data_IF_210198589860
#
_entry.id   IF_210198589860
#
_cell.length_a   1.000
_cell.length_b   1.000
_cell.length_c   1.000
_cell.angle_alpha   90.00
_cell.angle_beta   90.00
_cell.angle_gamma   90.00
#
_symmetry.space_group_name_H-M   'P 1'
#
loop_
_entity.id
_entity.type
_entity.pdbx_description
1 polymer ?
#
# COMPACT_ATOMS: atom_id res chain seq x y z
N UNK A 1 -1.45 2.74 -2.33
CA UNK A 1 -2.62 3.65 -3.14
C UNK A 1 -1.70 4.07 -4.78
N UNK A 2 -2.42 3.98 -5.95
CA UNK A 2 -2.17 4.50 -7.13
C UNK A 2 -2.03 6.23 -6.53
N UNK A 3 -0.32 6.35 -7.68
CA UNK A 3 0.27 7.42 -7.52
C UNK A 3 -0.68 8.73 -8.29
N UNK A 4 -1.62 8.60 -9.27
CA UNK A 4 -2.15 9.57 -9.49
C UNK A 4 -3.37 9.83 -8.57
N UNK A 5 -4.09 8.60 -7.82
CA UNK A 5 -4.81 9.06 -7.01
C UNK A 5 -4.37 9.92 -5.82
N UNK A 6 -2.87 10.01 -5.60
CA UNK A 6 -2.12 10.84 -4.44
C UNK A 6 -1.92 12.06 -5.04
N UNK A 7 -1.72 12.26 -6.32
CA UNK A 7 -2.00 13.78 -7.04
C UNK A 7 -2.84 14.31 -6.82
N UNK A 8 -4.14 13.52 -6.65
CA UNK A 8 -5.63 13.95 -6.89
C UNK A 8 -5.86 14.54 -5.13
N UNK A 9 -5.64 13.69 -4.33
CA UNK A 9 -5.34 14.01 -3.17
C UNK A 9 -4.87 15.13 -2.42
N UNK A 10 -3.82 15.40 -3.05
CA UNK A 10 -2.74 16.74 -2.22
C UNK A 10 -3.81 17.84 -3.20
N UNK A 11 -4.00 17.64 -4.51
CA UNK A 11 -5.08 19.02 -5.07
C UNK A 11 -6.25 19.14 -4.53
N UNK A 12 -6.72 18.44 -3.40
CA UNK A 12 -7.64 18.29 -3.27
C UNK A 12 -7.93 18.88 -1.69
N UNK A 13 -6.42 18.36 -1.08
CA UNK A 13 -6.19 19.38 0.48
C UNK A 13 -5.37 20.45 0.60
N UNK A 14 -4.91 20.98 -0.56
CA UNK A 14 -4.78 22.04 -0.83
C UNK A 14 -6.23 22.93 -2.12
N UNK A 15 -6.76 22.72 -2.06
CA UNK A 15 -7.77 23.69 -2.35
C UNK A 15 -9.08 23.20 -1.55
N UNK A 16 -9.24 22.01 -0.60
CA UNK A 16 -10.34 22.34 0.49
C UNK A 16 -10.10 21.74 1.46
N UNK A 17 -8.85 21.69 1.97
CA UNK A 17 -8.35 21.19 3.24
C UNK A 17 -8.00 22.13 4.34
N UNK A 18 -8.38 21.89 5.43
CA UNK A 18 -8.22 22.40 6.61
C UNK A 18 -6.32 22.45 7.08
N UNK A 19 -6.04 23.96 7.59
CA UNK A 19 -4.99 23.97 8.29
C UNK A 19 -4.64 22.92 9.75
N UNK A 20 -3.52 22.65 9.64
CA UNK A 20 -3.24 21.27 10.85
C UNK A 20 -4.10 19.99 10.68
N UNK A 21 -4.48 19.80 9.59
CA UNK A 21 -5.52 18.29 9.40
C UNK A 21 -4.39 17.66 8.41
N UNK A 22 -4.48 16.10 9.18
CA UNK A 22 -4.10 14.89 8.20
C UNK A 22 -4.54 14.08 7.77
N UNK A 23 -4.88 14.02 6.67
CA UNK A 23 -5.71 13.43 5.34
C UNK A 23 -4.73 11.78 4.91
N UNK A 24 -5.61 10.71 5.86
CA UNK A 24 -5.28 9.43 5.17
C UNK A 24 -5.53 9.27 3.64
N UNK A 25 -4.04 8.51 2.66
CA UNK A 25 -4.32 8.75 1.41
C UNK A 25 -4.47 6.88 1.14
N UNK A 26 -5.33 6.25 1.58
CA UNK A 26 -5.22 4.84 1.44
C UNK A 26 -6.87 4.02 0.38
N UNK A 27 -6.37 4.03 -0.39
CA UNK A 27 -7.29 3.46 -1.31
C UNK A 27 -8.12 1.77 -0.96
N UNK A 28 -6.93 0.87 -0.53
CA UNK A 28 -7.50 -0.21 -0.19
C UNK A 28 -7.31 -0.69 1.46
N UNK A 29 -8.09 -1.05 2.15
CA UNK A 29 -7.82 -1.24 3.59
C UNK A 29 -7.50 -2.62 3.89
N UNK A 30 -6.26 -2.56 4.19
CA UNK A 30 -6.11 -4.41 4.65
C UNK A 30 -5.55 -5.64 3.83
N UNK A 31 -4.98 -4.99 2.71
CA UNK A 31 -4.25 -5.52 1.90
C UNK A 31 -2.93 -6.61 2.81
N UNK A 32 -3.38 -7.49 2.34
CA UNK A 32 -2.29 -8.93 3.45
C UNK A 32 -1.03 -8.53 2.74
N UNK A 33 0.15 -8.68 3.68
CA UNK A 33 1.85 -8.58 3.57
C UNK A 33 1.68 -10.13 2.73
N UNK A 34 1.15 -11.09 2.99
CA UNK A 34 0.74 -12.38 2.11
C UNK A 34 0.68 -12.55 1.16
N UNK A 35 -0.39 -11.99 0.82
CA UNK A 35 -0.99 -11.53 -0.64
C UNK A 35 0.07 -10.88 -1.76
N UNK A 36 1.01 -10.13 -0.96
CA UNK A 36 1.68 -9.27 -1.85
C UNK A 36 2.74 -10.04 -2.55
N UNK A 37 3.71 -11.37 -1.41
CA UNK A 37 4.40 -11.53 -1.35
C UNK A 37 4.05 -13.24 -2.53
N UNK A 38 2.90 -13.58 -2.62
CA UNK A 38 2.36 -14.61 -3.27
C UNK A 38 2.32 -14.22 -4.88
N UNK A 39 2.06 -12.79 -5.18
CA UNK A 39 1.83 -12.21 -6.57
C UNK A 39 3.11 -12.70 -7.12
N UNK A 40 4.28 -12.22 -6.27
CA UNK A 40 5.72 -11.20 -6.58
C UNK A 40 6.47 -12.99 -7.07
N UNK A 41 5.86 -14.07 -5.72
CA UNK A 41 7.03 -15.36 -5.97
C UNK A 41 6.29 -16.36 -7.02
N UNK A 42 4.66 -16.20 -7.82
CA UNK A 42 3.93 -16.82 -8.75
C UNK A 42 4.82 -16.10 -10.18
N UNK A 43 4.69 -14.51 -10.11
CA UNK A 43 5.20 -13.86 -11.41
C UNK A 43 6.81 -14.21 -11.23
N UNK A 44 7.72 -14.35 -10.35
CA UNK A 44 9.13 -15.09 -10.50
C UNK A 44 9.15 -16.28 -10.61
N UNK A 45 8.52 -16.97 -10.50
CA UNK A 45 8.68 -18.57 -10.57
C UNK A 45 9.17 -19.00 -9.03
N UNK A 46 9.21 -18.16 -8.22
CA UNK A 46 9.88 -18.63 -6.75
C UNK A 46 9.29 -18.95 -5.62
N UNK A 47 9.40 -19.93 -4.01
CA UNK A 47 8.55 -20.15 -3.74
C UNK A 47 8.39 -18.77 -2.61
N UNK A 48 7.19 -18.79 -1.94
CA UNK A 48 7.10 -18.21 -1.18
C UNK A 48 6.99 -19.05 0.89
N UNK A 49 7.52 -18.06 1.32
CA UNK A 49 7.60 -19.03 2.90
C UNK A 49 7.41 -17.79 3.46
N UNK A 50 6.72 -18.91 5.00
CA UNK A 50 6.69 -18.55 6.38
C UNK A 50 8.37 -17.67 7.06
N UNK A 51 8.40 -16.79 7.94
CA UNK A 51 9.57 -16.74 9.04
C UNK A 51 9.17 -16.72 9.61
N UNK A 52 9.88 -17.18 11.29
CA UNK A 52 9.50 -16.57 12.49
C UNK A 52 10.08 -14.99 12.78
N UNK A 53 9.58 -14.57 13.77
CA UNK A 53 9.76 -13.78 14.03
C UNK A 53 11.43 -12.91 14.08
N UNK A 54 12.20 -13.76 14.88
CA UNK A 54 13.64 -14.19 14.69
C UNK A 54 14.11 -13.83 13.34
N UNK A 55 14.07 -14.78 12.61
CA UNK A 55 13.86 -15.12 10.98
C UNK A 55 13.98 -14.17 10.45
N UNK A 56 12.50 -13.13 10.27
CA UNK A 56 12.29 -11.88 10.37
C UNK A 56 12.84 -10.72 10.32
N UNK A 57 13.61 -10.67 11.81
CA UNK A 57 14.77 -9.51 11.85
C UNK A 57 15.93 -9.90 11.18
N UNK A 58 16.44 -10.76 11.16
CA UNK A 58 17.75 -11.01 10.01
C UNK A 58 17.08 -11.03 8.83
N UNK A 59 16.14 -11.21 8.14
CA UNK A 59 15.88 -11.13 6.93
C UNK A 59 15.57 -9.50 6.24
N UNK A 60 14.92 -8.80 7.16
CA UNK A 60 14.68 -7.77 6.86
C UNK A 60 15.02 -6.68 7.53
N UNK A 61 16.30 -6.87 8.31
CA UNK A 61 17.33 -6.04 9.21
C UNK A 61 16.43 -4.84 9.42
N UNK A 62 17.21 -3.55 9.17
CA UNK A 62 16.49 -2.49 9.66
C UNK A 62 14.90 -2.23 9.75
N UNK A 63 14.27 -2.66 8.54
CA UNK A 63 12.90 -2.45 7.85
C UNK A 63 12.13 -4.20 8.77
N UNK A 64 12.95 -4.19 9.41
CA UNK A 64 12.04 -5.61 10.07
C UNK A 64 10.65 -5.31 10.90
N UNK A 65 10.43 -4.16 11.89
CA UNK A 65 9.66 -3.80 12.23
C UNK A 65 8.96 -3.13 11.39
N UNK A 66 8.63 -2.41 10.62
CA UNK A 66 8.39 -2.18 9.12
C UNK A 66 7.23 -3.35 8.72
N UNK A 67 8.01 -4.64 8.38
CA UNK A 67 7.17 -5.60 7.86
C UNK A 67 6.75 -6.53 8.66
N UNK A 68 6.39 -6.39 9.57
CA UNK A 68 5.89 -6.91 10.54
C UNK A 68 4.97 -6.24 11.49
N UNK A 69 4.47 -5.11 11.65
CA UNK A 69 3.58 -4.06 11.40
C UNK A 69 2.10 -4.49 10.83
N UNK A 70 0.77 -4.28 11.73
CA UNK A 70 0.06 -4.55 11.16
C UNK A 70 -1.02 -2.89 11.40
N UNK A 71 -0.25 -2.16 10.12
CA UNK A 71 -0.98 -0.79 9.96
C UNK A 71 -2.03 -0.83 9.52
N UNK A 72 -3.60 -0.87 10.02
CA UNK A 72 -4.54 -0.70 9.50
C UNK A 72 -4.83 0.77 9.90
N UNK A 73 -5.17 1.42 8.29
CA UNK A 73 -5.04 3.02 8.27
C UNK A 73 -6.78 2.99 7.42
N UNK A 74 -7.29 3.73 7.94
CA UNK A 74 -8.16 4.14 7.12
C UNK A 74 -8.85 5.81 5.91
N UNK A 75 -9.55 5.56 4.99
CA UNK A 75 -9.64 7.13 4.28
C UNK A 75 -11.18 7.65 4.71
N UNK A 76 -11.83 6.91 5.51
CA UNK A 76 -12.96 7.31 5.75
C UNK A 76 -13.26 9.29 6.55
N UNK A 77 -12.25 9.73 6.66
CA UNK A 77 -12.34 11.13 7.53
C UNK A 77 -11.73 11.83 5.76
N UNK A 78 -10.39 11.25 5.10
CA UNK A 78 -10.09 11.85 3.87
C UNK A 78 -11.49 11.98 2.66
N UNK A 79 -11.92 11.07 2.67
CA UNK A 79 -13.43 10.88 1.60
C UNK A 79 -14.74 12.10 1.81
N UNK A 80 -14.95 11.65 3.44
CA UNK A 80 -15.84 12.66 3.67
C UNK A 80 -15.86 14.39 4.02
N UNK A 81 -14.54 14.55 4.34
CA UNK A 81 -13.80 16.48 4.32
C UNK A 81 -13.54 16.76 2.93
N UNK A 82 -13.16 15.80 1.97
CA UNK A 82 -12.29 16.60 0.70
C UNK A 82 -13.31 16.31 -0.33
N UNK A 83 -14.37 15.18 -0.35
CA UNK A 83 -14.84 14.36 -1.51
C UNK A 83 -13.90 13.47 -2.51
N UNK A 84 -12.28 12.83 -1.89
CA UNK A 84 -11.73 12.18 -2.14
C UNK A 84 -12.03 10.72 -2.36
N UNK A 85 -11.74 10.03 -3.92
CA UNK A 85 -12.46 8.65 -4.12
C UNK A 85 -10.88 8.06 -5.29
N UNK A 86 -10.08 7.06 -4.22
CA UNK A 86 -9.03 6.48 -5.43
C UNK A 86 -9.76 5.76 -6.38
N UNK A 87 -9.07 6.19 -7.85
CA UNK A 87 -9.97 5.43 -9.06
C UNK A 87 -8.40 4.63 -9.52
N UNK A 88 -7.70 4.57 -9.52
CA UNK A 88 -6.42 3.49 -9.91
C UNK A 88 -6.41 2.01 -9.66
N UNK A 89 -5.82 1.34 -9.59
CA UNK A 89 -6.25 0.03 -9.79
C UNK A 89 -5.30 -0.19 -8.10
N UNK A 90 -6.06 -1.20 -7.88
CA UNK A 90 -5.73 -1.82 -6.49
C UNK A 90 -4.12 -2.31 -6.74
N UNK A 91 -3.69 -2.68 -5.20
CA UNK A 91 -2.42 -2.76 -5.31
C UNK A 91 -1.95 -4.25 -5.88
N UNK A 92 -2.57 -5.00 -5.93
CA UNK A 92 -2.31 -7.00 -6.36
C UNK A 92 -2.87 -6.52 -7.58
N UNK A 93 -3.97 -5.75 -8.22
CA UNK A 93 -4.18 -6.21 -9.17
C UNK A 93 -3.12 -5.27 -10.31
N UNK A 94 -2.41 -4.66 -9.66
CA UNK A 94 -1.48 -3.36 -10.42
C UNK A 94 -0.08 -4.44 -10.33
N UNK A 95 0.03 -4.90 -9.38
CA UNK A 95 1.81 -5.26 -9.16
C UNK A 95 1.45 -6.52 -10.13
N UNK A 96 0.54 -7.27 -10.03
CA UNK A 96 0.19 -8.41 -11.38
C UNK A 96 0.07 -8.71 -12.65
N UNK A 97 0.57 -7.15 -13.11
CA UNK A 97 0.84 -6.15 -14.32
C UNK A 97 2.23 -6.90 -14.61
N UNK A 98 2.10 -7.58 -16.31
CA UNK A 98 3.89 -7.85 -16.73
C UNK A 98 4.57 -6.66 -16.64
N UNK A 99 4.41 -5.53 -17.12
CA UNK A 99 5.28 -4.04 -16.92
C UNK A 99 6.21 -4.21 -15.70
N UNK A 100 5.61 -5.32 -14.65
CA UNK A 100 7.06 -5.08 -13.17
C UNK A 100 7.85 -6.08 -13.10
N UNK A 101 7.73 -6.67 -13.95
CA UNK A 101 8.31 -8.44 -14.52
C UNK A 101 9.30 -8.72 -15.45
N UNK A 102 8.97 -7.93 -16.66
CA UNK A 102 9.61 -7.65 -17.94
C UNK A 102 11.14 -7.41 -17.80
N UNK A 103 12.04 -8.49 -17.73
CA UNK A 103 12.76 -8.12 -18.12
C UNK A 103 13.74 -7.61 -19.36
#
# INVERSE_FOLDING_TARGET
>A
MHRLDAARLYRLALEKGKAGIRYHGVAEEGVRFREIAEVIGRRLNVPVVSKSPEEVAVHFGWIAHFAAMDNLASSKRTREELGWKATGPGLIADIDRPVYFGG
#
